data_IF_540421053598
#
_entry.id   IF_540421053598
#
_cell.length_a   1.000
_cell.length_b   1.000
_cell.length_c   1.000
_cell.angle_alpha   90.00
_cell.angle_beta   90.00
_cell.angle_gamma   90.00
#
_symmetry.space_group_name_H-M   'P 1'
#
loop_
_entity.id
_entity.type
_entity.pdbx_description
1 polymer ?
#
# COMPACT_ATOMS: atom_id res chain seq x y z
N UNK A 1 -13.67 -20.62 -1.09
CA UNK A 1 -13.07 -19.71 -1.60
C UNK A 1 -13.56 -18.69 -2.42
N UNK A 2 -13.73 -17.51 -1.69
CA UNK A 2 -14.21 -16.25 -2.72
C UNK A 2 -13.24 -15.76 -3.82
N UNK A 3 -14.03 -16.46 -4.56
CA UNK A 3 -13.42 -16.20 -6.61
C UNK A 3 -13.45 -14.14 -6.60
N UNK A 4 -12.38 -14.02 -7.46
CA UNK A 4 -12.24 -12.76 -7.72
C UNK A 4 -13.95 -12.74 -8.98
N UNK A 5 -13.91 -11.43 -8.34
CA UNK A 5 -15.79 -11.06 -9.55
C UNK A 5 -14.96 -10.28 -10.52
N UNK A 6 -15.14 -10.24 -11.51
CA UNK A 6 -14.79 -9.28 -13.10
C UNK A 6 -15.95 -9.12 -13.28
N UNK A 7 -16.15 -8.02 -13.88
CA UNK A 7 -17.35 -7.13 -14.64
C UNK A 7 -16.13 -6.59 -15.64
N UNK A 8 -17.30 -6.09 -17.02
CA UNK A 8 -16.44 -5.71 -18.03
C UNK A 8 -16.16 -3.86 -17.39
N UNK A 9 -15.85 -3.15 -17.93
CA UNK A 9 -15.88 -1.67 -17.56
C UNK A 9 -15.64 -0.86 -19.15
N UNK A 10 -16.32 0.37 -19.46
CA UNK A 10 -16.36 1.32 -20.17
C UNK A 10 -15.46 2.14 -20.39
N UNK A 11 -14.23 2.13 -20.41
CA UNK A 11 -12.69 3.32 -20.19
C UNK A 11 -13.44 4.72 -19.98
N UNK A 12 -14.75 4.98 -20.57
CA UNK A 12 -15.11 6.38 -20.24
C UNK A 12 -15.71 6.45 -19.17
N UNK A 13 -15.86 5.60 -18.04
CA UNK A 13 -15.77 5.63 -17.06
C UNK A 13 -15.50 6.59 -15.82
N UNK A 14 -14.36 6.20 -16.20
CA UNK A 14 -12.87 7.12 -16.02
C UNK A 14 -12.40 8.73 -15.88
N UNK A 15 -12.55 9.73 -14.83
CA UNK A 15 -12.38 10.97 -15.59
C UNK A 15 -10.95 11.24 -15.36
N UNK A 16 -9.98 10.45 -14.83
CA UNK A 16 -8.60 10.55 -14.81
C UNK A 16 -8.00 9.28 -13.99
N UNK A 17 -6.52 9.44 -14.57
CA UNK A 17 -5.54 8.76 -14.65
C UNK A 17 -4.56 9.48 -14.56
N UNK A 18 -3.38 8.78 -13.49
CA UNK A 18 -2.09 8.91 -12.69
C UNK A 18 -1.19 7.68 -13.57
N UNK A 19 0.12 7.88 -14.41
CA UNK A 19 0.77 6.49 -14.61
C UNK A 19 1.56 6.53 -13.45
N UNK A 20 1.93 7.76 -12.55
CA UNK A 20 2.90 7.36 -11.06
C UNK A 20 2.19 7.94 -9.59
N UNK A 21 2.02 7.38 -9.02
CA UNK A 21 1.81 7.42 -7.61
C UNK A 21 2.57 7.61 -6.64
N UNK A 22 2.82 8.61 -5.72
CA UNK A 22 4.30 8.26 -4.40
C UNK A 22 3.42 6.89 -3.88
N UNK A 23 4.43 5.79 -3.30
CA UNK A 23 3.58 5.50 -2.20
C UNK A 23 4.23 5.59 -0.84
N UNK A 24 3.32 5.17 0.21
CA UNK A 24 3.69 5.30 1.80
C UNK A 24 3.86 3.56 2.50
N UNK A 25 4.97 3.36 2.80
CA UNK A 25 5.37 1.58 3.46
C UNK A 25 5.17 1.65 4.95
N UNK A 26 4.38 1.15 6.18
CA UNK A 26 4.47 1.07 6.80
C UNK A 26 4.65 -0.20 7.77
N UNK A 27 6.22 -0.47 8.51
CA UNK A 27 6.33 -1.79 8.78
C UNK A 27 6.14 -1.41 10.54
N UNK A 28 5.81 -2.93 10.99
CA UNK A 28 5.22 -2.90 12.27
C UNK A 28 6.17 -4.10 13.19
N UNK A 29 6.96 -3.39 14.28
CA UNK A 29 7.21 -4.26 14.82
C UNK A 29 6.31 -4.09 15.65
N UNK A 30 5.84 -5.71 16.18
CA UNK A 30 4.72 -6.33 16.93
C UNK A 30 5.23 -6.38 18.07
N UNK A 31 6.26 -6.72 18.24
CA UNK A 31 7.31 -7.00 19.56
C UNK A 31 7.69 -6.17 20.30
N UNK A 32 8.23 -5.13 19.78
CA UNK A 32 8.80 -3.71 19.99
C UNK A 32 7.72 -2.77 20.11
N UNK A 33 6.53 -3.04 19.47
CA UNK A 33 5.27 -1.97 19.76
C UNK A 33 5.71 -0.71 18.99
N UNK A 34 6.75 -0.67 17.91
CA UNK A 34 7.36 0.56 17.14
C UNK A 34 6.47 0.27 15.80
N UNK A 35 6.49 1.32 14.90
CA UNK A 35 6.58 2.00 13.50
C UNK A 35 7.39 2.03 12.71
N UNK A 36 7.80 1.87 11.31
CA UNK A 36 8.43 2.84 10.15
C UNK A 36 7.93 2.72 9.56
N UNK A 37 7.62 4.34 9.04
CA UNK A 37 7.54 4.62 8.17
C UNK A 37 8.41 5.29 6.94
N UNK A 38 7.90 5.10 5.77
CA UNK A 38 8.27 5.58 4.45
C UNK A 38 7.91 5.91 3.47
N UNK A 39 8.02 7.20 2.77
CA UNK A 39 7.66 7.17 1.60
C UNK A 39 8.56 7.03 0.54
N UNK A 40 7.80 6.46 -0.68
CA UNK A 40 8.39 5.98 -1.97
C UNK A 40 8.12 6.79 -2.99
N UNK A 41 9.05 7.91 -3.95
CA UNK A 41 8.86 8.81 -5.00
C UNK A 41 8.27 7.50 -6.03
N UNK A 42 7.02 8.17 -6.57
CA UNK A 42 6.47 7.94 -7.77
C UNK A 42 6.97 7.19 -9.27
N UNK A 43 8.72 7.42 -9.10
CA UNK A 43 9.41 6.22 -10.21
C UNK A 43 9.45 5.30 -9.60
N UNK A 44 8.77 4.15 -8.56
CA UNK A 44 9.20 2.95 -8.65
C UNK A 44 8.24 2.37 -9.00
N UNK A 45 8.32 0.89 -9.27
CA UNK A 45 7.24 0.23 -9.97
C UNK A 45 6.47 -0.63 -8.64
N UNK A 46 4.89 -0.95 -8.63
CA UNK A 46 4.18 -1.72 -7.66
C UNK A 46 4.50 -2.85 -7.22
N UNK A 47 5.36 -3.78 -8.27
CA UNK A 47 5.55 -5.20 -8.52
C UNK A 47 7.31 -4.86 -8.16
N UNK A 48 7.92 -4.07 -8.08
CA UNK A 48 9.22 -3.54 -6.98
C UNK A 48 9.36 -3.53 -5.78
N UNK A 49 8.31 -2.70 -5.58
CA UNK A 49 8.09 -2.24 -4.18
C UNK A 49 7.47 -3.14 -3.30
N UNK A 50 6.57 -4.02 -3.75
CA UNK A 50 5.94 -5.58 -3.39
C UNK A 50 7.06 -6.69 -2.78
N UNK A 51 8.03 -6.46 -3.59
CA UNK A 51 9.20 -7.14 -3.74
C UNK A 51 10.28 -7.02 -2.70
N UNK A 52 10.25 -6.17 -2.80
CA UNK A 52 11.39 -4.84 -1.61
C UNK A 52 10.53 -4.95 -0.31
N UNK A 53 9.53 -4.83 0.02
CA UNK A 53 9.07 -4.59 0.85
C UNK A 53 8.85 -5.98 1.72
N UNK A 54 8.42 -7.05 1.14
CA UNK A 54 8.63 -8.92 1.57
C UNK A 54 9.64 -9.24 2.03
N UNK A 55 10.56 -8.86 1.11
CA UNK A 55 11.88 -9.30 1.41
C UNK A 55 12.36 -8.07 2.88
N UNK A 56 12.20 -7.19 2.96
CA UNK A 56 12.96 -6.07 4.02
C UNK A 56 11.80 -6.51 5.38
N UNK A 57 10.59 -7.22 5.30
CA UNK A 57 9.83 -7.79 6.68
C UNK A 57 10.45 -8.59 6.97
N UNK A 58 10.33 -9.65 6.26
CA UNK A 58 10.63 -11.39 6.54
C UNK A 58 12.09 -11.65 6.77
N UNK A 59 12.96 -10.56 6.65
CA UNK A 59 14.84 -10.85 7.58
C UNK A 59 14.22 -10.08 9.25
N UNK A 60 13.52 -8.78 9.19
CA UNK A 60 12.85 -8.29 10.56
C UNK A 60 12.10 -9.69 11.49
N UNK A 61 10.93 -10.13 10.99
CA UNK A 61 9.87 -10.48 11.02
C UNK A 61 8.83 -9.53 11.54
N UNK A 62 8.70 -8.78 10.82
CA UNK A 62 7.91 -7.41 10.77
C UNK A 62 6.49 -7.77 10.32
N UNK A 63 5.72 -6.88 10.41
CA UNK A 63 4.61 -6.92 9.70
C UNK A 63 4.77 -5.45 8.61
N UNK A 64 3.87 -5.53 7.45
CA UNK A 64 3.96 -4.02 6.75
C UNK A 64 2.31 -4.05 6.21
N UNK A 65 2.20 -2.67 5.45
CA UNK A 65 1.13 -2.13 5.11
C UNK A 65 1.36 -1.51 3.91
N UNK A 66 1.09 -1.31 2.59
CA UNK A 66 1.28 -0.27 1.42
C UNK A 66 0.35 -0.15 0.75
N UNK A 67 0.94 1.56 0.82
CA UNK A 67 -0.25 2.61 0.57
C UNK A 67 -0.17 2.97 -0.68
N UNK A 68 -0.89 3.42 -1.61
CA UNK A 68 -0.59 4.36 -2.80
C UNK A 68 -1.25 5.83 -2.08
N UNK A 69 -0.53 7.08 -2.25
CA UNK A 69 -0.92 8.18 -1.62
C UNK A 69 -1.82 9.03 -2.80
N UNK A 70 -3.06 9.28 -2.41
CA UNK A 70 -3.86 10.18 -3.48
C UNK A 70 -3.98 11.24 -2.78
N UNK A 71 -4.56 12.34 -3.74
CA UNK A 71 -5.18 13.60 -3.32
C UNK A 71 -6.85 13.04 -3.69
N UNK A 72 -7.85 13.50 -2.90
CA UNK A 72 -9.36 13.83 -2.98
C UNK A 72 -9.38 15.18 -2.67
N UNK A 73 -10.47 15.75 -3.36
CA UNK A 73 -10.86 17.40 -2.60
C UNK A 73 -9.83 18.12 -1.97
N UNK A 74 -8.22 17.60 -2.58
CA UNK A 74 -7.25 18.53 -1.92
C UNK A 74 -6.92 18.36 -1.28
N UNK A 75 -7.32 16.78 -0.32
CA UNK A 75 -6.83 16.44 1.07
C UNK A 75 -5.54 15.83 0.62
N UNK A 76 -4.85 15.01 1.52
CA UNK A 76 -3.69 13.95 0.73
C UNK A 76 -4.63 12.79 1.84
N UNK A 77 -4.44 11.72 0.77
CA UNK A 77 -5.08 10.35 1.76
C UNK A 77 -4.58 9.28 1.15
N UNK A 78 -4.80 8.07 1.71
CA UNK A 78 -4.03 6.92 1.12
C UNK A 78 -4.90 5.42 1.04
N UNK A 79 -4.59 5.12 0.00
CA UNK A 79 -5.05 4.01 -0.67
C UNK A 79 -4.44 3.12 -0.25
N UNK A 80 -4.94 1.80 0.63
CA UNK A 80 -4.59 0.46 0.84
C UNK A 80 -4.28 -0.43 -0.30
N UNK A 81 -2.97 -0.71 -0.63
CA UNK A 81 -2.91 -2.05 -1.78
C UNK A 81 -2.68 -2.89 -1.46
N UNK A 82 -1.86 -3.17 -0.26
CA UNK A 82 -1.17 -4.89 0.06
C UNK A 82 -1.11 -4.33 1.66
N UNK A 83 -1.06 -5.77 2.47
CA UNK A 83 -0.02 -5.61 3.88
C UNK A 83 -2.12 -6.17 4.74
N UNK A 84 -1.05 -5.79 6.22
CA UNK A 84 -2.67 -6.06 7.07
C UNK A 84 -3.51 -5.30 7.22
N UNK A 85 -4.29 -5.01 7.58
CA UNK A 85 -5.50 -4.47 7.62
C UNK A 85 -5.93 -4.26 8.79
N UNK A 86 -6.10 -2.66 9.25
CA UNK A 86 -6.54 -2.04 10.39
C UNK A 86 -5.60 -1.56 11.27
N UNK A 87 -5.41 -1.62 12.44
CA UNK A 87 -4.11 -1.39 13.73
C UNK A 87 -3.59 -2.73 13.92
N UNK A 88 -2.07 -2.72 13.34
CA UNK A 88 -2.02 -3.94 13.99
C UNK A 88 -1.39 -4.30 15.63
N UNK A 89 -1.54 -3.04 16.17
CA UNK A 89 -1.08 -3.29 17.53
C UNK A 89 -2.63 -3.65 18.21
N UNK A 90 -4.07 -3.43 17.91
CA UNK A 90 -4.91 -3.71 18.46
C UNK A 90 -5.49 -5.47 18.92
N UNK A 91 -5.16 -5.90 19.59
CA UNK A 91 -5.39 -6.95 20.10
C UNK A 91 -7.05 -7.07 20.00
#
# INVERSE_FOLDING_TARGET
>A
MGGMRTRLVDPRDTTWERDHADYRVHFWDVTAVASHEYEIPDETDIDELLGWVREYAAERGWTWTVYATATDHGERGLIRLAGVLGDPFAQ
#
